data_IF_354646484357
#
_entry.id   IF_354646484357
#
_cell.length_a   1.000
_cell.length_b   1.000
_cell.length_c   1.000
_cell.angle_alpha   90.00
_cell.angle_beta   90.00
_cell.angle_gamma   90.00
#
_symmetry.space_group_name_H-M   'P 1'
#
loop_
_entity.id
_entity.type
_entity.pdbx_description
1 polymer ?
#
# COMPACT_ATOMS: atom_id res chain seq x y z
N UNK A 1 -8.95 -10.73 22.24
CA UNK A 1 -9.60 -9.50 21.11
C UNK A 1 -8.85 -9.19 20.14
N UNK A 2 -9.45 -8.93 19.13
CA UNK A 2 -8.69 -8.50 18.14
C UNK A 2 -8.09 -7.15 17.96
N UNK A 3 -6.52 -7.05 17.57
CA UNK A 3 -5.89 -5.58 17.55
C UNK A 3 -5.58 -5.54 16.32
N UNK A 4 -5.52 -4.17 16.31
CA UNK A 4 -4.31 -3.85 14.48
C UNK A 4 -3.96 -2.44 14.67
N UNK A 5 -2.75 -2.66 15.07
CA UNK A 5 -1.42 -1.47 15.37
C UNK A 5 -1.74 -1.26 16.66
N UNK A 6 -2.39 -2.59 18.06
CA UNK A 6 -2.37 -1.95 19.44
C UNK A 6 -3.42 -1.29 19.45
N UNK A 7 -4.42 -1.38 18.59
CA UNK A 7 -5.90 -0.70 18.41
C UNK A 7 -6.65 -1.96 18.49
N UNK A 8 -8.08 -1.99 19.47
CA UNK A 8 -8.99 -3.05 19.45
C UNK A 8 -10.30 -2.17 18.24
N UNK A 9 -10.08 -3.64 16.99
CA UNK A 9 -10.82 -3.56 16.20
C UNK A 9 -12.27 -2.81 16.00
N UNK A 10 -13.00 -3.41 17.16
CA UNK A 10 -13.90 -3.13 17.83
C UNK A 10 -14.30 -1.62 17.95
N UNK A 11 -13.12 -0.94 18.49
CA UNK A 11 -12.96 0.42 18.70
C UNK A 11 -12.77 1.71 17.20
N UNK A 12 -11.95 0.73 16.19
CA UNK A 12 -11.92 0.72 14.90
C UNK A 12 -13.17 1.36 14.37
N UNK A 13 -14.11 0.03 14.21
CA UNK A 13 -15.22 -0.34 13.81
C UNK A 13 -16.87 0.54 14.10
N UNK A 14 -16.22 1.48 15.26
CA UNK A 14 -17.51 1.75 15.89
C UNK A 14 -16.93 3.86 15.63
N UNK A 15 -15.51 3.86 15.14
CA UNK A 15 -15.15 5.16 14.53
C UNK A 15 -15.35 5.44 13.72
N UNK A 16 -15.16 4.20 12.68
CA UNK A 16 -15.49 4.60 11.21
C UNK A 16 -16.61 3.49 10.53
N UNK A 17 -16.81 3.36 11.19
CA UNK A 17 -18.16 2.44 10.59
C UNK A 17 -18.06 1.24 10.29
N UNK A 18 -19.14 0.17 9.64
CA UNK A 18 -18.97 -1.11 8.74
C UNK A 18 -19.17 -1.08 7.57
N UNK A 19 -19.15 -1.56 6.36
CA UNK A 19 -18.11 -2.12 6.32
C UNK A 19 -16.52 -1.54 6.30
N UNK A 20 -15.39 -1.88 6.79
CA UNK A 20 -14.43 -0.93 7.47
C UNK A 20 -13.24 -2.10 7.21
N UNK A 21 -12.13 -1.35 6.12
CA UNK A 21 -10.76 -2.33 5.71
C UNK A 21 -10.00 -2.03 6.62
N UNK A 22 -9.08 -2.62 7.27
CA UNK A 22 -7.96 -2.21 8.44
C UNK A 22 -6.46 -2.66 7.69
N UNK A 23 -5.80 -1.67 7.40
CA UNK A 23 -4.63 -2.28 7.06
C UNK A 23 -3.09 -2.14 8.70
N UNK A 24 -2.92 -2.83 8.91
CA UNK A 24 -1.72 -2.33 10.13
C UNK A 24 -0.28 -1.66 9.39
N UNK A 25 -0.06 -0.69 9.08
CA UNK A 25 1.30 -0.10 8.44
C UNK A 25 2.31 -1.20 8.93
N UNK A 26 2.78 -1.63 9.97
CA UNK A 26 3.89 -1.95 10.57
C UNK A 26 3.37 -3.91 9.90
N UNK A 27 2.86 -4.50 9.90
CA UNK A 27 2.85 -5.47 8.98
C UNK A 27 3.16 -5.14 7.67
N UNK A 28 3.02 -4.12 7.03
CA UNK A 28 2.60 -4.03 5.07
C UNK A 28 4.36 -3.47 5.29
N UNK A 29 4.96 -2.85 5.88
CA UNK A 29 6.51 -2.31 5.84
C UNK A 29 7.30 -3.98 6.40
N UNK A 30 6.82 -4.40 6.88
CA UNK A 30 7.51 -5.51 7.59
C UNK A 30 7.67 -6.67 6.23
N UNK A 31 6.44 -6.82 5.38
CA UNK A 31 6.44 -7.94 4.55
C UNK A 31 7.58 -7.35 3.39
N UNK A 32 7.35 -5.79 3.14
CA UNK A 32 8.02 -4.81 1.77
C UNK A 32 9.72 -5.76 2.04
N UNK A 33 9.51 -5.29 3.31
CA UNK A 33 11.14 -5.22 3.97
C UNK A 33 11.71 -6.54 3.59
N UNK A 34 11.01 -7.55 4.28
CA UNK A 34 11.40 -8.55 3.89
C UNK A 34 11.65 -9.46 2.36
N UNK A 35 11.00 -9.13 1.35
CA UNK A 35 11.05 -8.93 0.29
C UNK A 35 11.88 -8.34 -0.19
N UNK A 36 12.27 -7.25 -0.04
CA UNK A 36 13.49 -6.62 -0.11
C UNK A 36 14.99 -7.33 0.48
N UNK A 37 14.77 -8.07 1.27
CA UNK A 37 16.19 -8.65 1.66
C UNK A 37 15.60 -9.60 1.06
N UNK A 38 15.38 -10.67 0.69
CA UNK A 38 15.65 -11.49 -0.19
C UNK A 38 16.05 -11.21 -1.59
N UNK A 39 15.35 -10.43 -2.29
CA UNK A 39 15.64 -9.95 -3.93
C UNK A 39 16.21 -8.45 -3.51
N UNK A 40 17.59 -8.43 -3.22
CA UNK A 40 17.78 -6.77 -2.87
C UNK A 40 18.49 -6.21 -4.45
N UNK A 41 18.59 -7.24 -5.45
CA UNK A 41 18.73 -6.73 -6.76
C UNK A 41 18.00 -6.56 -7.43
N UNK A 42 16.24 -6.93 -6.97
CA UNK A 42 15.42 -6.66 -8.01
C UNK A 42 14.78 -5.37 -7.30
N UNK A 43 13.89 -4.70 -8.09
CA UNK A 43 12.92 -3.64 -7.91
C UNK A 43 11.25 -4.22 -7.23
N UNK A 44 10.94 -3.63 -6.20
CA UNK A 44 9.41 -4.14 -6.43
C UNK A 44 8.64 -2.93 -6.55
N UNK A 45 7.61 -3.48 -7.46
CA UNK A 45 6.73 -2.59 -7.89
C UNK A 45 4.87 -2.98 -7.40
N UNK A 46 4.40 -2.57 -6.61
CA UNK A 46 3.07 -2.74 -6.46
C UNK A 46 1.80 -2.24 -7.36
N UNK A 47 0.89 -3.41 -7.62
CA UNK A 47 0.20 -3.32 -8.46
C UNK A 47 -1.27 -2.60 -8.10
N UNK A 48 -1.14 -2.20 -8.50
CA UNK A 48 -2.55 -0.73 -8.21
C UNK A 48 -3.76 -1.30 -8.52
N UNK A 49 -3.98 -2.22 -9.61
CA UNK A 49 -5.23 -3.11 -10.02
C UNK A 49 -5.45 -3.78 -8.83
N UNK A 50 -4.74 -4.83 -8.09
CA UNK A 50 -4.70 -5.72 -6.93
C UNK A 50 -5.51 -4.80 -5.97
N UNK A 51 -4.97 -3.60 -5.63
CA UNK A 51 -5.42 -3.04 -4.56
C UNK A 51 -5.44 -1.30 -4.60
N UNK A 52 -6.78 -0.90 -5.07
CA UNK A 52 -6.38 0.73 -5.24
C UNK A 52 -6.46 1.34 -3.73
N UNK A 53 -6.19 0.92 -2.21
CA UNK A 53 -6.38 1.96 -0.79
C UNK A 53 -5.04 2.78 -1.46
N UNK A 54 -5.23 4.40 -1.08
CA UNK A 54 -4.24 5.20 -1.20
C UNK A 54 -3.54 5.31 0.21
N UNK A 55 -4.34 4.30 1.40
CA UNK A 55 -3.48 4.56 2.37
C UNK A 55 -2.62 3.38 2.71
N UNK A 56 -2.45 2.41 1.71
CA UNK A 56 -1.77 1.16 1.56
C UNK A 56 -0.93 1.83 0.65
N UNK A 57 -1.02 2.51 -0.91
CA UNK A 57 -0.32 3.09 -1.53
C UNK A 57 0.73 3.68 -0.55
N UNK A 58 0.03 4.56 0.16
CA UNK A 58 1.20 5.73 0.73
C UNK A 58 2.36 4.67 1.14
N UNK A 59 1.79 3.98 2.17
CA UNK A 59 2.96 3.00 2.90
C UNK A 59 4.17 2.46 1.74
N UNK A 60 3.65 2.03 1.19
CA UNK A 60 4.31 1.22 0.10
C UNK A 60 5.48 2.18 -0.27
N UNK A 61 4.68 3.73 -1.13
CA UNK A 61 5.88 4.74 -1.87
C UNK A 61 6.61 5.27 -0.48
N UNK A 62 6.23 5.41 0.64
CA UNK A 62 7.01 5.51 1.61
C UNK A 62 8.25 4.80 1.47
N UNK A 63 8.33 3.42 1.31
CA UNK A 63 9.70 2.20 1.58
C UNK A 63 9.90 2.12 0.34
N UNK A 64 9.92 3.19 -0.78
CA UNK A 64 10.54 3.29 -2.03
C UNK A 64 10.62 2.07 -3.06
N UNK A 65 8.94 1.78 -2.91
CA UNK A 65 8.72 0.99 -3.69
C UNK A 65 7.95 1.85 -5.05
N UNK A 66 7.83 1.22 -6.74
CA UNK A 66 7.42 1.24 -7.61
C UNK A 66 5.88 1.52 -7.61
N UNK A 67 4.60 1.46 -8.29
CA UNK A 67 3.64 1.71 -9.18
C UNK A 67 3.56 0.68 -10.08
N UNK A 68 2.77 -0.37 -10.58
CA UNK A 68 2.09 -0.72 -11.75
C UNK A 68 0.80 -0.31 -12.09
N UNK A 69 0.53 0.83 -12.61
CA UNK A 69 -1.08 0.81 -13.49
C UNK A 69 -1.46 0.76 -14.52
N UNK A 70 -2.82 0.37 -14.47
CA UNK A 70 -3.77 0.16 -16.00
C UNK A 70 -4.37 1.15 -16.32
N UNK A 71 -4.64 2.27 -15.88
CA UNK A 71 -5.72 2.87 -15.98
C UNK A 71 -5.42 4.94 -15.56
N UNK A 72 -5.49 5.82 -16.05
CA UNK A 72 -5.60 6.98 -15.93
C UNK A 72 -6.36 7.63 -14.73
N UNK A 73 -6.94 6.73 -13.83
CA UNK A 73 -7.23 6.80 -12.79
C UNK A 73 -6.41 6.37 -11.43
N UNK A 74 -5.76 4.93 -11.72
CA UNK A 74 -4.72 4.40 -11.38
C UNK A 74 -3.73 5.43 -11.20
N UNK A 75 -3.32 6.18 -12.39
CA UNK A 75 -1.72 7.24 -12.35
C UNK A 75 -1.91 8.21 -11.52
N UNK A 76 -3.52 8.87 -11.10
CA UNK A 76 -3.99 9.88 -10.35
C UNK A 76 -3.34 9.47 -9.14
N UNK A 77 -4.14 7.90 -8.65
CA UNK A 77 -3.69 7.57 -7.19
C UNK A 77 -2.33 6.93 -6.67
N UNK A 78 -1.76 6.93 -7.74
CA UNK A 78 -0.48 7.02 -7.84
C UNK A 78 0.82 7.98 -7.66
N UNK A 79 -0.13 9.21 -8.11
CA UNK A 79 0.68 10.47 -7.72
C UNK A 79 0.68 11.00 -6.42
N UNK A 80 -0.52 10.70 -6.15
CA UNK A 80 -1.77 11.36 -4.90
C UNK A 80 -0.61 10.26 -3.64
N UNK A 81 -0.27 8.90 -3.80
CA UNK A 81 0.63 8.32 -2.95
C UNK A 81 1.76 8.77 -2.42
N UNK A 82 2.34 9.09 -3.63
CA UNK A 82 3.65 9.98 -3.60
C UNK A 82 4.76 9.03 -4.41
N UNK A 83 4.10 8.13 -5.19
CA UNK A 83 5.30 7.81 -6.04
C UNK A 83 5.93 8.21 -7.10
N UNK A 84 7.52 8.51 -7.63
CA UNK A 84 7.96 9.31 -8.14
C UNK A 84 7.82 8.76 -9.79
N UNK A 85 7.74 9.59 -10.79
CA UNK A 85 7.23 9.71 -12.05
C UNK A 85 8.05 8.40 -12.70
N UNK A 86 9.48 7.89 -12.29
CA UNK A 86 10.56 7.26 -12.63
C UNK A 86 10.32 6.03 -12.43
N UNK A 87 9.28 5.59 -11.22
CA UNK A 87 8.70 4.60 -10.44
C UNK A 87 7.29 4.14 -10.93
N UNK A 88 6.69 4.31 -11.83
CA UNK A 88 5.69 4.36 -12.03
C UNK A 88 5.57 3.57 -13.57
N UNK A 89 5.02 2.47 -13.88
CA UNK A 89 4.94 2.09 -14.92
C UNK A 89 3.34 1.46 -15.79
N UNK A 90 3.06 1.54 -16.71
CA UNK A 90 1.80 1.05 -17.31
C UNK A 90 2.22 0.01 -17.84
N UNK A 91 1.11 -1.26 -17.12
CA UNK A 91 0.97 -2.16 -17.84
C UNK A 91 -0.32 -2.88 -18.23
N UNK A 92 -0.98 -1.75 -19.18
CA UNK A 92 -2.67 -1.87 -19.42
C UNK A 92 -2.82 -3.06 -20.58
#
# INVERSE_FOLDING_TARGET
>A
MLKVGGIEAEALAEQFGTPLYVYDAEVVRGQYQKLKEHLPQFEIYYSLKANGSLALARILAAQGAGAEIASSGELVLAQAAGFPPEKIIFAG
#
